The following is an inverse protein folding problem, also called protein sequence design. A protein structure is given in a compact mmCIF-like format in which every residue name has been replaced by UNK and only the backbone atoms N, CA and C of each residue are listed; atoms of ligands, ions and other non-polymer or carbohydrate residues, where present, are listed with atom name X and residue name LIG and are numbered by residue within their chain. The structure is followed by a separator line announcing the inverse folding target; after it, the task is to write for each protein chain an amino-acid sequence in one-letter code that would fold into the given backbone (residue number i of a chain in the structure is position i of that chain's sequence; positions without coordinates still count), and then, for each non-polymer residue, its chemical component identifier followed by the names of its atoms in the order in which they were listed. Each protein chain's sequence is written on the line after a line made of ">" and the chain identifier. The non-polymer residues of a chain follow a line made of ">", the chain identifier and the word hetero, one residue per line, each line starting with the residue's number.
data_IF_199998345354
#
_entry.id   IF_199998345354
#
_cell.length_a   1.000
_cell.length_b   1.000
_cell.length_c   1.000
_cell.angle_alpha   90.00
_cell.angle_beta   90.00
_cell.angle_gamma   90.00
#
_symmetry.space_group_name_H-M   'P 1'
#
loop_
_entity.id
_entity.type
_entity.pdbx_description
1 polymer ?
#
# COMPACT_ATOMS: atom_id res chain seq x y z
N UNK A 1 -5.00 -17.07 13.33
CA UNK A 1 -4.06 -18.60 12.59
C UNK A 1 -2.77 -18.61 13.06
N UNK A 2 -2.17 -19.81 12.41
CA UNK A 2 -0.58 -20.78 12.95
C UNK A 2 -0.17 -20.06 11.73
N UNK A 3 0.91 -20.27 11.76
CA UNK A 3 1.93 -20.01 10.30
C UNK A 3 1.58 -20.66 9.11
N UNK A 4 1.74 -21.76 8.78
CA UNK A 4 0.99 -22.50 8.24
C UNK A 4 -0.14 -22.57 7.50
N UNK A 5 -1.18 -22.01 7.83
CA UNK A 5 -2.29 -21.63 7.70
C UNK A 5 -2.60 -20.30 7.43
N UNK A 6 -1.95 -19.72 7.56
CA UNK A 6 -1.71 -18.05 6.91
C UNK A 6 -0.78 -17.90 5.66
N UNK A 7 0.82 -18.60 5.89
CA UNK A 7 1.17 -18.85 4.59
C UNK A 7 0.48 -19.59 3.35
N UNK A 8 -0.57 -20.62 3.57
CA UNK A 8 -1.33 -21.10 2.30
C UNK A 8 -2.42 -19.88 2.02
N UNK A 9 -2.99 -19.90 2.83
CA UNK A 9 -4.19 -18.75 2.83
C UNK A 9 -3.87 -17.47 1.79
N UNK A 10 -2.52 -17.14 2.22
CA UNK A 10 -2.58 -15.66 1.21
C UNK A 10 -0.84 -16.14 0.27
N UNK A 11 -0.50 -17.60 0.12
CA UNK A 11 0.40 -17.46 -1.28
C UNK A 11 1.56 -17.60 -0.69
N UNK A 12 2.00 -16.56 0.86
CA UNK A 12 3.72 -16.23 1.00
C UNK A 12 4.55 -17.95 0.52
N UNK A 13 6.02 -17.37 0.26
CA UNK A 13 7.02 -17.94 0.66
C UNK A 13 6.94 -18.22 1.76
N UNK A 14 7.73 -18.97 2.48
CA UNK A 14 8.38 -19.46 3.85
C UNK A 14 9.06 -18.35 4.18
N UNK A 15 9.41 -17.94 3.83
CA UNK A 15 11.43 -17.31 3.90
C UNK A 15 10.76 -16.01 3.85
N UNK A 16 9.91 -15.78 3.14
CA UNK A 16 9.43 -14.25 3.41
C UNK A 16 8.29 -13.70 4.39
N UNK A 17 7.91 -14.68 4.77
CA UNK A 17 6.50 -15.04 5.61
C UNK A 17 7.57 -14.58 7.51
N UNK A 18 8.37 -15.31 7.11
CA UNK A 18 9.39 -15.66 8.59
C UNK A 18 10.08 -13.97 8.75
N UNK A 19 10.47 -13.74 7.52
CA UNK A 19 11.21 -11.93 6.79
C UNK A 19 9.95 -10.70 7.42
N UNK A 20 8.76 -11.12 7.77
CA UNK A 20 7.50 -9.73 7.69
C UNK A 20 7.20 -10.38 9.29
N UNK A 21 7.41 -11.35 9.91
CA UNK A 21 7.09 -11.69 11.10
C UNK A 21 8.15 -10.75 11.85
N UNK A 22 9.54 -11.42 11.88
CA UNK A 22 10.73 -11.18 12.73
C UNK A 22 10.42 -9.23 12.53
N UNK A 23 10.42 -8.75 11.56
CA UNK A 23 10.33 -7.73 11.31
C UNK A 23 9.35 -6.62 11.67
N UNK A 24 8.25 -7.63 12.91
CA UNK A 24 6.79 -6.77 12.90
C UNK A 24 6.03 -6.59 12.19
N UNK A 25 5.93 -6.57 10.88
CA UNK A 25 5.36 -6.42 9.89
C UNK A 25 3.92 -6.57 9.64
N UNK A 26 3.60 -7.94 10.76
CA UNK A 26 2.00 -8.39 10.79
C UNK A 26 1.39 -7.56 11.93
N UNK A 27 1.15 -6.49 11.59
CA UNK A 27 0.31 -6.30 13.20
C UNK A 27 -0.48 -7.05 14.03
N UNK A 28 -0.02 -6.93 15.19
CA UNK A 28 -1.13 -8.33 16.18
C UNK A 28 -0.26 -9.62 16.22
N UNK A 29 0.83 -9.38 15.51
CA UNK A 29 1.23 -11.12 15.05
C UNK A 29 2.41 -11.41 16.60
N UNK A 30 2.32 -12.30 16.90
CA UNK A 30 2.60 -12.73 18.18
C UNK A 30 3.51 -14.10 18.45
N UNK A 31 4.61 -14.30 19.43
CA UNK A 31 4.91 -15.87 19.73
C UNK A 31 3.94 -16.00 20.21
N UNK A 32 3.69 -17.64 20.19
CA UNK A 32 2.45 -17.96 21.25
C UNK A 32 3.89 -19.28 21.78
N UNK A 33 3.37 -19.88 23.29
CA UNK A 33 3.79 -20.90 23.70
C UNK A 33 4.27 -22.12 22.86
N UNK A 34 5.63 -22.46 22.89
CA UNK A 34 6.40 -23.36 22.27
C UNK A 34 6.98 -22.74 20.88
N UNK A 35 7.00 -21.24 21.26
CA UNK A 35 8.00 -20.94 19.83
C UNK A 35 7.27 -20.49 18.57
N UNK A 36 5.93 -20.78 18.97
CA UNK A 36 4.95 -20.41 17.19
C UNK A 36 4.60 -19.35 17.16
N UNK A 37 3.93 -18.68 15.79
CA UNK A 37 3.48 -17.70 15.92
C UNK A 37 2.04 -17.63 15.50
N UNK A 38 1.11 -16.85 16.21
CA UNK A 38 -0.23 -16.52 16.17
C UNK A 38 -0.46 -15.16 15.39
N UNK A 39 -1.12 -15.59 14.27
CA UNK A 39 -0.96 -14.59 13.08
C UNK A 39 -2.64 -14.26 12.68
N UNK A 40 -2.84 -12.43 13.54
CA UNK A 40 -4.34 -12.31 13.02
C UNK A 40 -4.74 -12.51 11.36
N UNK A 41 -5.75 -13.32 11.21
CA UNK A 41 -6.11 -13.79 9.58
C UNK A 41 -6.42 -12.79 8.91
N UNK A 42 -6.59 -11.74 9.14
CA UNK A 42 -7.13 -11.15 8.37
C UNK A 42 -6.13 -9.52 7.64
N UNK A 43 -5.15 -9.68 8.92
CA UNK A 43 -4.32 -8.70 8.60
C UNK A 43 -3.00 -8.91 7.76
N UNK A 44 -2.86 -7.85 6.38
CA UNK A 44 -1.65 -8.08 5.62
C UNK A 44 -0.54 -7.84 6.25
N UNK A 45 1.12 -8.36 5.60
CA UNK A 45 1.72 -7.69 5.85
C UNK A 45 2.16 -5.78 5.58
N UNK A 46 2.51 -4.90 6.17
CA UNK A 46 3.27 -3.72 5.94
C UNK A 46 3.79 -3.36 4.12
N UNK A 47 3.54 -2.38 3.50
CA UNK A 47 4.00 -2.32 2.64
C UNK A 47 5.56 -1.57 3.37
N UNK A 48 7.03 -1.86 2.55
CA UNK A 48 8.25 -1.70 2.99
C UNK A 48 8.54 -0.71 2.20
N UNK A 49 8.15 0.90 3.22
CA UNK A 49 8.60 2.23 2.24
C UNK A 49 10.33 2.09 2.02
N UNK A 50 11.40 2.47 0.71
CA UNK A 50 12.58 2.69 0.75
C UNK A 50 12.99 4.09 1.94
N UNK A 51 13.75 4.49 2.60
CA UNK A 51 14.04 5.81 3.18
C UNK A 51 14.79 6.37 2.40
N UNK A 52 14.25 7.83 1.97
CA UNK A 52 14.85 8.42 1.09
C UNK A 52 14.91 9.80 2.43
N UNK A 53 15.94 10.29 1.95
CA UNK A 53 15.98 11.51 2.89
C UNK A 53 14.61 12.69 2.41
N UNK A 54 14.36 13.06 0.99
CA UNK A 54 13.68 13.93 0.32
C UNK A 54 12.59 13.25 -0.34
N UNK A 55 12.01 12.80 0.83
CA UNK A 55 10.70 11.93 -0.04
C UNK A 55 9.47 13.00 -0.69
N UNK A 56 9.29 12.63 -1.67
CA UNK A 56 7.97 14.02 -2.06
C UNK A 56 6.30 12.92 -2.56
N UNK A 57 5.40 13.82 -2.48
CA UNK A 57 3.93 13.51 -2.96
C UNK A 57 4.23 12.19 -3.67
N UNK A 58 4.77 12.58 -5.39
CA UNK A 58 4.94 11.16 -6.26
C UNK A 58 5.72 9.93 -5.63
N UNK A 59 6.54 10.33 -4.57
CA UNK A 59 6.85 9.22 -4.60
C UNK A 59 6.01 8.14 -3.04
N UNK A 60 5.65 8.94 -2.29
CA UNK A 60 4.34 8.61 -1.65
C UNK A 60 3.28 7.59 -2.69
N UNK A 61 3.06 8.67 -3.84
CA UNK A 61 1.44 8.18 -4.79
C UNK A 61 2.01 6.64 -5.38
N UNK A 62 3.17 6.64 -5.76
CA UNK A 62 3.90 5.40 -6.14
C UNK A 62 4.18 4.43 -5.11
N UNK A 63 4.44 4.87 -4.02
CA UNK A 63 3.90 3.47 -2.99
C UNK A 63 2.84 2.86 -2.39
N UNK A 64 2.49 3.87 -2.57
CA UNK A 64 0.90 3.64 -2.08
C UNK A 64 0.38 2.91 -3.02
N UNK A 65 0.28 2.59 -4.52
CA UNK A 65 -0.42 2.29 -5.74
C UNK A 65 0.13 0.55 -5.24
N UNK A 66 2.10 0.77 -5.13
CA UNK A 66 2.28 -0.75 -5.10
C UNK A 66 2.23 -1.45 -4.33
N UNK A 67 1.83 -1.16 -2.83
CA UNK A 67 1.55 -1.25 -2.40
C UNK A 67 -0.47 -2.14 -2.26
N UNK A 68 -1.03 -1.69 -2.74
CA UNK A 68 -2.50 -2.31 -3.30
C UNK A 68 -2.00 -3.30 -4.20
N UNK A 69 -0.95 -3.01 -5.23
CA UNK A 69 -1.08 -3.84 -6.52
C UNK A 69 -0.57 -5.86 -6.16
N UNK A 70 0.59 -5.25 -4.74
CA UNK A 70 1.43 -6.55 -3.80
C UNK A 70 0.52 -6.81 -2.80
N UNK A 71 -0.89 -6.82 -2.56
CA UNK A 71 -1.87 -6.74 -1.36
C UNK A 71 -1.39 -6.53 0.11
N UNK A 72 -0.80 -5.62 -0.14
CA UNK A 72 -0.46 -5.09 1.21
C UNK A 72 -0.66 -3.38 2.07
N UNK A 73 -0.70 -4.10 3.50
CA UNK A 73 -1.17 -2.52 3.89
C UNK A 73 -0.27 -1.76 3.58
N UNK A 74 -0.68 -0.59 3.46
CA UNK A 74 -0.31 1.04 3.48
C UNK A 74 -1.12 1.61 4.57
N UNK A 75 -0.79 2.49 4.66
CA UNK A 75 -1.33 3.89 5.81
C UNK A 75 -0.33 4.89 6.39
N UNK A 76 -0.94 6.18 6.48
CA UNK A 76 0.19 7.25 6.88
C UNK A 76 1.85 6.72 7.82
N UNK A 77 1.15 5.69 9.04
CA UNK A 77 2.48 4.75 9.42
C UNK A 77 3.41 4.65 8.71
N UNK A 78 2.86 3.94 7.70
CA UNK A 78 3.89 3.21 7.02
C UNK A 78 4.50 4.33 5.58
N UNK A 79 3.92 5.02 5.40
CA UNK A 79 4.35 6.08 4.02
C UNK A 79 5.26 7.22 5.13
N UNK A 80 4.97 6.85 6.45
CA UNK A 80 5.91 8.23 7.16
C UNK A 80 5.32 9.72 6.97
N UNK A 81 4.48 9.76 7.05
CA UNK A 81 3.79 11.00 6.40
C UNK A 81 2.18 10.89 7.70
N UNK A 82 2.20 12.40 8.25
CA UNK A 82 0.95 12.83 8.78
C UNK A 82 -0.36 12.46 8.31
N UNK A 83 -1.71 12.15 8.82
CA UNK A 83 -2.71 11.65 8.63
C UNK A 83 -3.25 12.66 7.76
N UNK A 84 -3.24 13.68 7.99
CA UNK A 84 -3.62 14.88 6.63
C UNK A 84 -2.96 14.66 5.24
N UNK A 85 -2.12 14.55 5.43
CA UNK A 85 -1.19 13.94 3.92
C UNK A 85 -1.96 13.02 3.44
N UNK A 86 -1.34 11.65 4.19
CA UNK A 86 -2.30 10.25 3.62
C UNK A 86 -3.63 10.89 3.00
N UNK A 87 -4.54 11.52 3.92
CA UNK A 87 -5.84 11.79 3.26
C UNK A 87 -5.85 12.64 2.09
N UNK A 88 -5.01 13.67 1.90
CA UNK A 88 -5.10 14.33 0.60
C UNK A 88 -4.50 13.67 -0.78
N UNK A 89 -3.77 12.47 -0.30
CA UNK A 89 -2.98 11.17 -1.10
C UNK A 89 -4.30 10.51 -1.27
N UNK A 90 -4.71 10.13 -0.78
CA UNK A 90 -5.89 8.81 -1.16
C UNK A 90 -7.25 9.49 -1.83
N UNK A 91 -7.30 11.42 -2.00
CA UNK A 91 -8.30 12.09 -2.08
C UNK A 91 -8.03 12.12 -3.36
N UNK A 92 -6.65 12.51 -3.96
CA UNK A 92 -5.70 13.00 -5.29
C UNK A 92 -5.70 11.78 -6.00
N UNK A 93 -5.70 10.19 -5.50
CA UNK A 93 -5.67 9.36 -6.16
C UNK A 93 -7.13 8.88 -6.98
N UNK A 94 -8.05 9.06 -5.78
CA UNK A 94 -9.65 8.72 -6.00
C UNK A 94 -9.53 10.07 -7.43
N UNK A 95 -9.18 11.27 -7.26
CA UNK A 95 -10.00 12.28 -8.25
C UNK A 95 -8.92 11.87 -9.36
N UNK A 96 -8.23 11.57 -9.70
CA UNK A 96 -7.47 11.28 -11.13
C UNK A 96 -7.76 9.32 -11.40
N UNK A 97 -8.83 9.00 -10.54
CA UNK A 97 -9.15 7.59 -11.16
C UNK A 97 -8.19 6.53 -11.55
N UNK A 98 -7.07 6.36 -10.56
CA UNK A 98 -6.28 5.87 -10.02
C UNK A 98 -6.51 4.52 -9.17
N UNK A 99 -7.48 4.56 -7.76
CA UNK A 99 -7.93 4.05 -7.25
C UNK A 99 -9.77 4.08 -7.21
N UNK A 100 -10.39 2.69 -6.87
CA UNK A 100 -12.25 3.25 -6.65
C UNK A 100 -12.40 2.95 -5.27
N UNK A 101 -13.43 3.43 -4.65
CA UNK A 101 -13.81 2.51 -3.72
C UNK A 101 -14.54 1.26 -4.07
N UNK A 102 -13.84 0.06 -3.36
CA UNK A 102 -14.50 -1.07 -3.16
C UNK A 102 -14.77 -1.60 -1.60
N UNK A 103 -16.07 -1.50 -2.32
CA UNK A 103 -16.88 -2.25 -0.54
C UNK A 103 -16.57 -3.77 -0.68
N UNK A 104 -16.13 -4.59 -1.48
CA UNK A 104 -15.74 -6.28 -0.96
C UNK A 104 -14.22 -6.52 -0.69
N UNK A 105 -13.79 -5.14 -0.29
CA UNK A 105 -12.38 -5.24 0.07
C UNK A 105 -12.32 -4.88 1.55
N UNK A 106 -13.48 -4.65 2.20
CA UNK A 106 -13.47 -3.72 3.29
C UNK A 106 -13.35 -4.82 4.56
N UNK A 107 -12.79 -6.03 4.33
CA UNK A 107 -12.46 -6.85 5.21
C UNK A 107 -10.93 -6.32 5.82
N UNK A 108 -10.83 -5.20 6.20
CA UNK A 108 -9.58 -5.39 7.47
C UNK A 108 -8.27 -5.57 6.70
N UNK A 109 -7.59 -4.32 6.56
CA UNK A 109 -6.09 -4.54 6.89
C UNK A 109 -4.95 -4.82 5.43
N UNK A 110 -6.07 -5.32 4.13
CA UNK A 110 -5.48 -4.33 2.79
C UNK A 110 -5.85 -3.40 2.01
N UNK A 111 -5.45 -2.32 2.38
CA UNK A 111 -5.59 -0.65 1.42
C UNK A 111 -7.67 -0.51 1.71
N UNK A 112 -7.77 -0.22 2.83
CA UNK A 112 -8.86 1.17 3.01
C UNK A 112 -10.21 0.94 2.18
N UNK A 113 -10.78 -0.36 1.88
CA UNK A 113 -11.75 0.08 0.70
C UNK A 113 -11.54 0.18 -0.71
N UNK A 114 -9.95 0.23 -1.11
CA UNK A 114 -9.54 0.89 -2.32
C UNK A 114 -9.16 -0.27 -3.15
N UNK A 115 -9.41 -0.10 -4.70
CA UNK A 115 -8.81 -1.03 -5.57
C UNK A 115 -8.33 -0.34 -6.59
N UNK A 116 -7.15 -0.70 -7.15
CA UNK A 116 -6.36 -0.09 -8.49
C UNK A 116 -7.20 -0.50 -9.41
N UNK A 117 -7.53 0.76 -10.30
CA UNK A 117 -8.32 0.94 -11.73
C UNK A 117 -7.21 0.40 -12.90
N UNK A 118 -7.54 0.20 -14.11
CA UNK A 118 -6.21 -0.39 -14.75
C UNK A 118 -5.59 1.19 -15.39
N UNK A 119 -5.71 2.29 -15.68
CA UNK A 119 -4.94 3.31 -15.57
C UNK A 119 -3.75 3.49 -14.80
N UNK A 120 -3.95 2.90 -13.60
CA UNK A 120 -3.11 2.76 -12.35
C UNK A 120 -2.16 1.39 -12.37
N UNK A 121 -2.80 0.44 -13.31
CA UNK A 121 -1.96 -0.58 -13.69
C UNK A 121 -1.22 -0.06 -14.48
N UNK A 122 -1.57 0.32 -15.64
CA UNK A 122 -0.72 0.52 -16.84
C UNK A 122 0.07 1.69 -16.25
N UNK A 123 0.02 2.41 -15.43
CA UNK A 123 1.16 3.32 -15.17
C UNK A 123 1.95 2.72 -13.98
N UNK A 124 1.95 1.76 -13.08
CA UNK A 124 2.84 1.26 -12.33
C UNK A 124 3.53 -0.21 -13.71
N UNK A 125 2.99 -0.69 -14.34
CA UNK A 125 3.94 -0.88 -15.63
C UNK A 125 4.69 -0.37 -16.51
N UNK A 126 5.34 0.73 -16.07
CA UNK A 126 6.53 1.85 -16.78
C UNK A 126 7.00 2.03 -15.44
N UNK A 127 8.45 2.30 -16.31
CA UNK A 127 9.41 3.41 -15.02
C UNK A 127 8.70 3.79 -14.29
N UNK A 128 9.05 4.47 -13.02
CA UNK A 128 8.81 5.04 -11.76
C UNK A 128 8.44 6.63 -12.11
N UNK A 129 10.03 7.07 -13.15
CA UNK A 129 10.27 8.01 -13.71
C UNK A 129 9.18 8.65 -14.49
N UNK A 130 8.42 7.74 -15.28
CA UNK A 130 7.36 8.25 -16.05
C UNK A 130 6.01 8.64 -15.40
N UNK A 131 5.96 7.45 -13.93
CA UNK A 131 4.81 8.08 -13.48
C UNK A 131 4.95 9.38 -12.69
N UNK A 132 6.07 9.40 -12.01
CA UNK A 132 6.74 10.87 -11.33
C UNK A 132 5.88 12.16 -12.39
N UNK A 133 6.86 12.00 -13.53
CA UNK A 133 6.50 12.86 -14.45
C UNK A 133 5.05 13.24 -15.07
N UNK A 134 3.84 12.43 -14.75
CA UNK A 134 2.77 12.10 -14.75
C UNK A 134 2.10 12.64 -13.93
N UNK A 135 2.70 12.81 -12.43
CA UNK A 135 2.17 13.07 -11.45
C UNK A 135 2.64 15.26 -11.35
N UNK A 136 3.61 15.07 -11.50
CA UNK A 136 3.87 16.25 -12.03
C UNK A 136 3.16 17.38 -13.02
N UNK A 137 2.81 16.83 -13.70
CA UNK A 137 1.67 17.28 -14.91
C UNK A 137 0.63 17.56 -14.55
N UNK A 138 0.31 16.58 -13.83
CA UNK A 138 -1.18 16.76 -13.46
C UNK A 138 -1.90 17.32 -11.84
N UNK A 139 -0.47 17.68 -11.82
CA UNK A 139 -0.58 18.31 -10.41
C UNK A 139 -0.47 19.95 -11.23
N UNK A 140 0.26 19.84 -12.25
CA UNK A 140 0.47 21.56 -12.83
C UNK A 140 -0.49 22.04 -13.75
N UNK A 141 -1.62 20.69 -13.80
CA UNK A 141 -2.48 21.50 -14.59
C UNK A 141 -3.90 21.68 -13.85
N UNK A 142 -3.93 21.02 -12.63
CA UNK A 142 -5.08 21.11 -11.78
C UNK A 142 -4.26 22.93 -10.62
N UNK A 143 -3.39 23.03 -11.09
CA UNK A 143 -2.92 24.70 -10.32
C UNK A 143 -3.53 25.65 -11.34
N UNK A 144 -3.55 25.19 -12.93
CA UNK A 144 -3.63 26.47 -13.63
C UNK A 144 -5.42 26.58 -13.79
N UNK A 145 -6.08 26.01 -13.14
CA UNK A 145 -7.52 25.98 -13.57
C UNK A 145 -8.10 25.36 -15.08
N UNK A 146 -7.41 24.36 -15.34
CA UNK A 146 -7.31 23.67 -16.47
C UNK A 146 -7.88 22.34 -16.15
N UNK A 147 -9.24 22.27 -15.87
CA UNK A 147 -9.74 20.79 -15.87
C UNK A 147 -10.87 20.89 -17.41
N UNK A 148 -10.60 19.79 -17.83
CA UNK A 148 -11.05 19.48 -19.08
C UNK A 148 -12.80 18.43 -18.13
#
# INVERSE_FOLDING_TARGET
>A
MDFDSYQKRYGYRTRDLERYLERGLIKGARRIAGGRWFIPEDVRPDYVIRKKASRRFEDDAFDFLKALNTRRTVSARVLLCTDGEYQRLVQFLLREGLVVEDEKHTDHAAGEGLSLTRHALDLLSQRKDRFVEWCQTTIAAAAKGVVS
#
